data_IF_185119671652
#
_entry.id   IF_185119671652
#
_cell.length_a   1.000
_cell.length_b   1.000
_cell.length_c   1.000
_cell.angle_alpha   90.00
_cell.angle_beta   90.00
_cell.angle_gamma   90.00
#
_symmetry.space_group_name_H-M   'P 1'
#
loop_
_entity.id
_entity.type
_entity.pdbx_description
1 polymer ?
#
# COMPACT_ATOMS: atom_id res chain seq x y z
N UNK A 1 20.04 -24.13 -1.09
CA UNK A 1 18.51 -23.48 -0.54
C UNK A 1 18.57 -22.43 0.46
N UNK A 2 18.63 -21.14 -0.10
CA UNK A 2 19.28 -20.23 1.12
C UNK A 2 17.80 -20.02 2.11
N UNK A 3 16.38 -19.82 1.41
CA UNK A 3 15.55 -19.52 2.12
C UNK A 3 14.23 -20.01 1.91
N UNK A 4 12.94 -19.79 1.82
CA UNK A 4 11.45 -19.68 1.49
C UNK A 4 10.74 -19.05 2.66
N UNK A 5 9.89 -17.90 1.88
CA UNK A 5 8.77 -17.32 3.21
C UNK A 5 7.78 -17.55 2.30
N UNK A 6 6.42 -17.29 3.62
CA UNK A 6 5.37 -17.21 2.73
C UNK A 6 4.51 -15.89 3.88
N UNK A 7 3.65 -15.15 2.95
CA UNK A 7 3.08 -14.24 3.31
C UNK A 7 1.31 -14.47 3.05
N UNK A 8 0.53 -13.76 3.49
CA UNK A 8 -1.07 -14.02 3.47
C UNK A 8 -2.08 -14.48 4.52
N UNK A 9 -3.44 -14.97 3.54
CA UNK A 9 -4.68 -14.02 4.56
C UNK A 9 -5.45 -15.18 4.60
N UNK A 10 -6.67 -15.14 4.98
CA UNK A 10 -7.94 -16.39 5.22
C UNK A 10 -7.96 -16.78 3.60
N UNK A 11 -8.23 -15.95 2.67
CA UNK A 11 -8.98 -15.95 1.28
C UNK A 11 -7.70 -15.79 0.22
N UNK A 12 -7.72 -14.81 -0.38
CA UNK A 12 -7.04 -14.76 -1.93
C UNK A 12 -5.49 -13.80 -1.64
N UNK A 13 -4.49 -14.26 -1.63
CA UNK A 13 -3.02 -13.75 -1.71
C UNK A 13 -2.47 -14.14 -2.76
N UNK A 14 -2.61 -13.25 -4.44
CA UNK A 14 -2.26 -13.73 -5.52
C UNK A 14 -0.88 -12.68 -5.94
N UNK A 15 0.34 -12.61 -6.03
CA UNK A 15 1.36 -12.57 -6.23
C UNK A 15 1.54 -12.75 -7.79
N UNK A 16 1.64 -11.17 -8.67
CA UNK A 16 2.13 -11.19 -9.91
C UNK A 16 3.03 -11.05 -10.66
N UNK A 17 4.01 -10.08 -9.54
CA UNK A 17 5.12 -9.52 -10.38
C UNK A 17 6.28 -9.39 -9.36
N UNK A 18 7.44 -9.51 -9.25
CA UNK A 18 8.36 -9.47 -8.56
C UNK A 18 9.90 -8.40 -9.38
N UNK A 19 10.00 -7.69 -8.73
CA UNK A 19 11.10 -6.74 -9.10
C UNK A 19 12.16 -6.49 -7.73
N UNK A 20 13.53 -6.84 -8.08
CA UNK A 20 14.58 -6.15 -7.36
C UNK A 20 14.91 -4.81 -7.71
N UNK A 21 14.92 -4.38 -6.60
CA UNK A 21 15.43 -2.61 -6.55
C UNK A 21 16.12 -2.41 -5.12
N UNK A 22 17.67 -1.63 -5.29
CA UNK A 22 18.13 -1.40 -4.33
C UNK A 22 18.61 -2.30 -3.27
N UNK A 23 17.93 -2.33 -2.37
CA UNK A 23 18.24 -3.34 -1.18
C UNK A 23 16.69 -4.27 -0.55
N UNK A 24 16.11 -4.36 -1.74
CA UNK A 24 14.55 -4.28 -1.60
C UNK A 24 14.06 -5.58 -2.42
N UNK A 25 13.42 -6.37 -2.55
CA UNK A 25 12.36 -7.20 -3.48
C UNK A 25 11.42 -6.79 -3.39
N UNK A 26 10.74 -5.92 -4.37
CA UNK A 26 9.50 -5.21 -4.35
C UNK A 26 8.73 -6.39 -4.86
N UNK A 27 7.20 -6.77 -4.33
CA UNK A 27 6.28 -7.76 -5.22
C UNK A 27 5.19 -6.72 -4.95
N UNK A 28 4.07 -7.02 -6.13
CA UNK A 28 2.94 -6.62 -6.69
C UNK A 28 1.94 -7.92 -7.01
N UNK A 29 0.43 -7.65 -6.70
CA UNK A 29 -0.23 -8.26 -7.10
C UNK A 29 -1.68 -7.95 -6.61
N UNK A 30 -2.34 -8.79 -5.95
CA UNK A 30 -4.02 -8.20 -5.32
C UNK A 30 -4.16 -9.36 -4.23
N UNK A 31 -5.33 -8.48 -2.88
CA UNK A 31 -5.24 -9.89 -1.93
C UNK A 31 -6.58 -9.41 -1.80
N UNK A 32 -7.40 -9.82 -0.91
CA UNK A 32 -8.78 -9.96 -0.23
C UNK A 32 -9.39 -10.28 0.83
N UNK A 33 -9.77 -9.80 2.17
CA UNK A 33 -9.92 -9.76 3.39
C UNK A 33 -8.25 -9.71 3.79
N UNK A 34 -8.57 -10.17 5.40
CA UNK A 34 -7.21 -10.10 5.93
C UNK A 34 -6.04 -10.80 5.64
N UNK A 35 -5.10 -10.04 5.05
CA UNK A 35 -3.50 -11.08 4.62
C UNK A 35 -2.91 -9.76 5.45
N UNK A 36 -1.90 -10.73 5.89
CA UNK A 36 -0.64 -10.21 6.42
C UNK A 36 0.57 -10.34 5.80
N UNK A 37 1.18 -9.57 5.08
CA UNK A 37 2.72 -9.39 4.11
C UNK A 37 3.75 -9.26 4.79
N UNK A 38 3.67 -9.72 6.64
CA UNK A 38 4.99 -10.05 7.20
C UNK A 38 4.96 -11.64 6.84
N UNK A 39 6.48 -12.22 6.53
CA UNK A 39 7.35 -13.22 6.66
C UNK A 39 7.40 -14.01 7.72
N UNK A 40 7.82 -13.13 8.97
CA UNK A 40 8.11 -13.27 10.05
C UNK A 40 7.10 -13.36 11.11
N UNK A 41 7.73 -13.21 12.41
CA UNK A 41 7.03 -13.32 13.82
C UNK A 41 6.08 -12.04 13.55
N UNK A 42 6.27 -10.76 12.99
CA UNK A 42 5.86 -9.40 12.81
C UNK A 42 4.27 -9.90 12.09
N UNK A 43 3.86 -8.44 12.24
CA UNK A 43 2.51 -8.36 12.28
C UNK A 43 1.98 -7.28 11.13
N UNK A 44 1.74 -7.06 9.88
CA UNK A 44 1.89 -6.21 8.92
C UNK A 44 0.52 -6.73 7.96
N UNK A 45 -0.71 -6.77 8.57
CA UNK A 45 -2.27 -7.14 8.06
C UNK A 45 -2.36 -5.81 7.80
N UNK A 46 -3.42 -5.90 6.42
CA UNK A 46 -4.13 -5.16 5.97
C UNK A 46 -5.67 -5.81 5.90
N UNK A 47 -7.23 -5.12 6.04
CA UNK A 47 -8.25 -5.75 5.29
C UNK A 47 -8.73 -4.59 4.30
N UNK A 48 -9.44 -5.57 3.78
CA UNK A 48 -10.87 -5.27 2.36
C UNK A 48 -11.59 -5.99 2.09
N UNK A 49 -13.22 -5.52 1.87
CA UNK A 49 -13.92 -6.46 1.80
C UNK A 49 -13.56 -6.98 -0.05
N UNK A 50 -12.45 -5.82 -0.85
CA UNK A 50 -12.61 -6.48 -1.99
C UNK A 50 -11.15 -6.78 -2.35
N UNK A 51 -11.30 -7.13 -3.30
CA UNK A 51 -9.77 -7.87 -4.24
C UNK A 51 -9.03 -6.02 -4.11
N UNK A 52 -8.14 -6.18 -3.50
CA UNK A 52 -7.31 -5.37 -3.29
C UNK A 52 -5.58 -5.10 -3.89
N UNK A 53 -4.95 -4.59 -5.00
CA UNK A 53 -3.83 -4.53 -5.09
C UNK A 53 -3.04 -3.75 -4.17
N UNK A 54 -1.69 -4.16 -4.24
CA UNK A 54 -0.24 -4.06 -2.91
C UNK A 54 0.47 -3.94 -3.76
N UNK A 55 1.96 -3.39 -3.11
CA UNK A 55 3.69 -2.95 -3.50
C UNK A 55 3.76 -3.89 -2.08
N UNK A 56 4.07 -5.06 -1.62
CA UNK A 56 4.63 -5.70 -0.89
C UNK A 56 6.40 -5.40 -0.94
N UNK A 57 7.14 -5.15 0.25
CA UNK A 57 8.62 -4.54 0.11
C UNK A 57 9.59 -5.66 1.31
N UNK A 58 10.46 -6.32 1.13
CA UNK A 58 11.51 -7.27 1.48
C UNK A 58 12.27 -6.80 1.64
N UNK A 59 13.24 -7.22 2.62
CA UNK A 59 14.95 -7.26 1.88
C UNK A 59 15.61 -8.55 0.87
N UNK A 60 16.29 -8.52 0.83
CA UNK A 60 16.96 -9.75 0.56
C UNK A 60 17.21 -11.16 1.21
N UNK A 61 16.79 -10.67 2.58
CA UNK A 61 16.93 -11.82 3.33
C UNK A 61 15.69 -12.47 3.91
N UNK A 62 14.62 -12.00 2.97
CA UNK A 62 13.11 -11.85 2.85
C UNK A 62 12.73 -11.38 4.01
N UNK A 63 13.11 -10.64 4.75
CA UNK A 63 12.14 -9.25 6.30
C UNK A 63 11.55 -9.08 5.97
N UNK A 64 10.47 -8.43 6.52
CA UNK A 64 9.28 -7.28 6.03
C UNK A 64 9.87 -5.78 6.08
N UNK A 65 9.74 -5.17 5.11
CA UNK A 65 10.00 -3.50 5.34
C UNK A 65 8.94 -2.81 5.08
N UNK A 66 7.88 -2.70 4.19
CA UNK A 66 6.47 -2.15 4.35
C UNK A 66 5.78 -3.18 3.13
N UNK A 67 4.41 -2.96 3.68
CA UNK A 67 3.15 -3.22 2.20
C UNK A 67 2.19 -1.83 2.18
N UNK A 68 2.04 -1.64 1.02
CA UNK A 68 1.30 -0.40 0.62
C UNK A 68 0.07 -1.38 0.02
N UNK A 69 -1.01 -1.10 0.66
CA UNK A 69 -2.17 -1.46 -0.51
C UNK A 69 -2.74 -0.13 -1.53
N UNK A 70 -3.41 -0.43 -2.47
CA UNK A 70 -4.28 0.53 -3.34
C UNK A 70 -5.87 0.34 -3.11
N UNK A 71 -6.27 0.99 -2.40
CA UNK A 71 -7.77 0.58 -1.77
C UNK A 71 -8.70 1.11 -3.10
N UNK A 72 -9.53 0.16 -3.49
CA UNK A 72 -10.92 1.08 -3.90
C UNK A 72 -11.68 1.95 -2.63
N UNK A 73 -12.05 2.36 -3.52
CA UNK A 73 -13.22 3.78 -2.73
C UNK A 73 -14.53 3.78 -3.40
N UNK A 74 -15.58 3.65 -2.51
CA UNK A 74 -17.18 4.01 -3.12
C UNK A 74 -17.60 2.68 -2.48
N UNK A 75 -18.81 2.54 -3.33
CA UNK A 75 -19.79 1.11 -3.03
C UNK A 75 -19.34 0.06 -3.98
N UNK A 76 -20.22 -1.01 -3.54
CA UNK A 76 -19.94 -2.42 -3.65
C UNK A 76 -19.29 -2.81 -5.37
N UNK A 77 -18.42 -3.25 -4.51
CA UNK A 77 -17.60 -4.08 -5.89
C UNK A 77 -16.28 -2.82 -6.40
N UNK A 78 -15.91 -2.30 -5.18
CA UNK A 78 -14.41 -1.65 -6.01
C UNK A 78 -13.26 -2.17 -5.81
N UNK A 79 -12.73 -2.78 -6.77
CA UNK A 79 -11.49 -3.66 -7.04
C UNK A 79 -10.59 -2.87 -7.36
N UNK A 80 -9.32 -3.04 -7.07
CA UNK A 80 -8.01 -3.44 -7.78
C UNK A 80 -7.17 -4.18 -7.65
N UNK A 81 -6.44 -4.55 -9.11
CA UNK A 81 -5.28 -5.34 -9.64
C UNK A 81 -4.64 -5.08 -9.92
N UNK A 82 -2.99 -5.08 -9.14
CA UNK A 82 -2.04 -5.09 -9.53
C UNK A 82 -1.16 -6.07 -10.71
N UNK A 83 -0.89 -5.95 -11.64
CA UNK A 83 -0.23 -6.78 -12.96
C UNK A 83 0.97 -6.36 -13.12
N UNK A 84 1.54 -5.90 -12.91
CA UNK A 84 2.71 -5.16 -13.31
C UNK A 84 3.57 -4.18 -12.23
N UNK A 85 4.91 -4.42 -12.11
CA UNK A 85 5.53 -3.44 -11.44
C UNK A 85 6.85 -3.63 -11.94
N UNK A 86 7.46 -1.67 -12.39
CA UNK A 86 8.86 -1.89 -12.63
C UNK A 86 9.59 -0.94 -11.82
N UNK A 87 11.17 -0.77 -11.63
CA UNK A 87 11.67 0.29 -11.07
C UNK A 87 12.47 1.05 -11.81
N UNK A 88 12.26 2.15 -11.86
CA UNK A 88 13.49 3.20 -12.62
C UNK A 88 13.76 4.11 -12.07
N UNK A 89 15.52 4.79 -11.28
CA UNK A 89 16.05 5.34 -10.15
C UNK A 89 15.38 5.04 -9.16
N UNK A 90 14.70 6.39 -8.49
CA UNK A 90 14.04 6.00 -7.51
C UNK A 90 12.60 6.33 -7.44
N UNK A 91 11.76 5.71 -8.52
CA UNK A 91 10.87 5.41 -8.95
C UNK A 91 10.17 4.05 -8.94
N UNK A 92 8.62 4.04 -8.78
CA UNK A 92 8.09 2.63 -8.49
C UNK A 92 7.02 2.86 -9.47
N UNK A 93 6.95 2.19 -10.99
CA UNK A 93 5.77 2.47 -11.86
C UNK A 93 5.25 1.28 -11.31
N UNK A 94 3.92 1.24 -11.27
CA UNK A 94 3.28 0.18 -11.42
C UNK A 94 1.69 0.08 -12.18
N UNK A 95 1.31 -1.12 -12.84
CA UNK A 95 0.19 -0.88 -13.50
C UNK A 95 -0.67 -1.92 -13.06
N UNK A 96 -1.72 -2.06 -13.97
CA UNK A 96 -2.99 -2.60 -13.14
C UNK A 96 -4.48 -2.06 -13.89
N UNK A 97 -5.45 -2.61 -12.76
CA UNK A 97 -6.60 -2.31 -13.10
C UNK A 97 -7.70 -1.71 -11.79
N UNK A 98 -8.62 -1.31 -12.24
CA UNK A 98 -9.49 -0.26 -10.90
C UNK A 98 -10.79 -0.43 -11.40
N UNK A 99 -11.64 -1.15 -10.47
CA UNK A 99 -13.03 -0.85 -10.72
C UNK A 99 -14.17 0.24 -9.81
N UNK A 100 -14.51 1.40 -10.61
CA UNK A 100 -15.38 2.28 -10.09
C UNK A 100 -14.52 3.56 -9.50
N UNK A 101 -13.68 3.38 -8.23
CA UNK A 101 -13.20 4.09 -8.15
C UNK A 101 -12.15 3.75 -7.37
N UNK A 102 -10.64 4.23 -7.27
CA UNK A 102 -9.82 3.72 -6.30
C UNK A 102 -8.51 4.98 -5.85
N UNK A 103 -8.26 4.52 -4.97
CA UNK A 103 -7.41 5.73 -4.17
C UNK A 103 -5.81 5.35 -4.31
N UNK A 104 -5.29 5.95 -5.06
CA UNK A 104 -3.93 5.92 -5.52
C UNK A 104 -2.69 6.61 -4.73
N UNK A 105 -3.45 7.16 -3.53
CA UNK A 105 -2.50 8.39 -2.55
C UNK A 105 -1.79 7.76 -1.22
N UNK A 106 -1.78 8.83 -0.41
CA UNK A 106 -1.78 8.14 1.12
C UNK A 106 -2.27 8.67 1.61
N UNK A 107 -3.09 8.54 2.90
CA UNK A 107 -3.97 8.69 4.06
C UNK A 107 -4.18 10.05 3.87
N UNK A 108 -2.66 10.74 3.89
CA UNK A 108 -2.35 12.77 4.07
C UNK A 108 -1.86 12.91 2.76
N UNK A 109 -2.26 12.57 1.50
CA UNK A 109 -2.33 12.89 0.24
C UNK A 109 -3.18 11.90 -0.81
N UNK A 110 -4.06 12.36 -0.60
CA UNK A 110 -4.79 11.03 -1.45
C UNK A 110 -5.36 11.80 -2.82
N UNK A 111 -5.17 10.40 -4.02
CA UNK A 111 -5.86 10.54 -5.33
C UNK A 111 -6.42 9.70 -5.76
N UNK A 112 -7.62 9.96 -5.42
CA UNK A 112 -8.75 9.00 -6.27
C UNK A 112 -9.04 9.49 -7.83
N UNK A 113 -9.04 8.49 -8.44
CA UNK A 113 -9.74 7.99 -9.49
C UNK A 113 -10.82 7.62 -9.87
N UNK A 114 -11.88 7.77 -10.65
CA UNK A 114 -12.82 7.14 -11.18
C UNK A 114 -12.72 6.49 -12.32
N UNK A 115 -13.67 5.21 -12.62
CA UNK A 115 -13.61 4.58 -13.84
C UNK A 115 -14.94 5.25 -14.61
N UNK A 116 -14.26 5.49 -15.69
CA UNK A 116 -15.62 6.21 -16.73
C UNK A 116 -16.08 4.91 -17.80
N UNK A 117 -15.44 3.65 -18.42
CA UNK A 117 -16.00 2.85 -19.13
C UNK A 117 -16.80 1.61 -18.32
N UNK A 118 -18.52 1.69 -18.71
CA UNK A 118 -18.90 0.75 -17.91
C UNK A 118 -19.29 -0.82 -18.78
N UNK A 119 -19.43 -1.59 -18.19
CA UNK A 119 -19.69 -3.22 -18.45
C UNK A 119 -21.23 -2.82 -19.03
N UNK A 120 -21.72 -4.20 -19.05
CA UNK A 120 -22.90 -4.88 -19.44
C UNK A 120 -23.95 -4.43 -18.09
N UNK A 121 -22.89 -4.94 -16.73
CA UNK A 121 -23.65 -5.22 -15.05
C UNK A 121 -23.64 -3.77 -14.64
N UNK A 122 -22.64 -2.64 -15.72
CA UNK A 122 -22.47 -1.24 -14.69
C UNK A 122 -21.80 -1.40 -13.89
N UNK A 123 -21.08 -2.20 -13.45
CA UNK A 123 -19.35 -2.02 -13.28
C UNK A 123 -18.38 -1.07 -13.85
N UNK A 124 -17.67 -0.44 -13.34
CA UNK A 124 -16.97 0.59 -14.66
C UNK A 124 -15.46 -0.08 -14.41
N UNK A 125 -14.69 -0.28 -15.27
CA UNK A 125 -13.30 -0.70 -15.25
C UNK A 125 -12.42 0.01 -16.05
N UNK A 126 -11.28 0.76 -15.71
CA UNK A 126 -10.19 1.31 -16.24
C UNK A 126 -9.10 0.75 -15.99
N UNK A 127 -8.06 1.06 -17.28
CA UNK A 127 -6.81 0.36 -16.81
C UNK A 127 -5.81 1.92 -16.00
N UNK A 128 -4.86 1.45 -15.23
CA UNK A 128 -3.68 2.38 -14.10
C UNK A 128 -2.17 2.39 -15.00
N UNK A 129 -1.82 3.76 -14.49
CA UNK A 129 -0.01 3.63 -14.62
C UNK A 129 -0.17 3.96 -13.42
N UNK A 130 0.40 3.73 -12.13
CA UNK A 130 0.76 4.73 -11.00
C UNK A 130 2.25 4.62 -10.67
N UNK A 131 2.72 5.71 -10.59
CA UNK A 131 4.30 6.34 -10.13
C UNK A 131 4.86 6.50 -8.31
N UNK A 132 5.12 5.96 -7.99
CA UNK A 132 5.30 6.13 -6.64
C UNK A 132 6.63 6.12 -6.23
N UNK A 133 7.23 7.17 -5.27
CA UNK A 133 8.94 6.92 -5.33
C UNK A 133 9.39 5.83 -4.12
N UNK A 134 10.50 5.60 -4.44
CA UNK A 134 11.30 3.92 -4.06
C UNK A 134 11.46 4.32 -2.57
N UNK A 135 11.78 5.12 -1.98
CA UNK A 135 11.88 5.52 -1.12
C UNK A 135 10.55 6.24 0.10
N UNK A 136 9.90 6.36 -0.54
CA UNK A 136 8.38 7.67 0.43
C UNK A 136 7.31 6.46 0.60
N UNK A 137 7.47 4.99 0.26
CA UNK A 137 6.53 4.22 0.58
C UNK A 137 6.47 3.58 1.92
N UNK A 138 7.07 3.98 3.40
CA UNK A 138 7.25 3.56 4.45
C UNK A 138 6.20 4.27 5.24
N UNK A 139 5.54 3.23 6.09
CA UNK A 139 4.26 3.36 6.49
C UNK A 139 5.00 4.77 7.46
N UNK A 140 5.00 5.73 7.42
CA UNK A 140 4.97 6.87 8.70
C UNK A 140 3.98 6.50 9.07
N UNK A 141 3.80 5.92 9.92
CA UNK A 141 3.21 5.95 11.44
C UNK A 141 3.30 7.55 11.65
N UNK A 142 2.23 8.49 11.54
CA UNK A 142 2.38 9.32 12.68
C UNK A 142 1.92 8.89 13.72
N UNK A 143 3.14 8.88 14.85
CA UNK A 143 2.52 8.32 15.84
C UNK A 143 1.38 9.27 16.20
N UNK A 144 0.73 9.14 16.41
CA UNK A 144 -0.55 10.04 17.15
C UNK A 144 -0.68 9.62 18.31
N UNK A 145 0.65 9.64 19.26
CA UNK A 145 0.12 10.01 21.02
C UNK A 145 -0.24 11.43 20.75
N UNK A 146 -1.68 11.35 22.10
CA UNK A 146 -1.83 12.77 22.27
C UNK A 146 -1.33 13.04 23.23
N UNK A 147 -0.18 14.54 22.05
CA UNK A 147 0.47 14.86 22.86
C UNK A 147 -0.43 16.40 23.61
N UNK A 148 -0.76 15.73 25.20
CA UNK A 148 -1.01 16.89 25.97
C UNK A 148 -0.21 17.52 26.28
N UNK A 149 -0.23 18.80 25.99
CA UNK A 149 0.93 20.13 26.53
C UNK A 149 0.56 20.26 27.87
N UNK A 150 1.07 20.27 29.01
CA UNK A 150 1.39 21.02 30.17
C UNK A 150 1.66 22.06 30.05
N UNK A 151 1.70 23.60 31.48
CA UNK A 151 0.30 24.13 31.11
C UNK A 151 -0.53 24.58 30.09
N UNK A 152 -2.11 24.01 29.77
CA UNK A 152 -2.81 24.38 29.12
C UNK A 152 -3.73 25.53 29.92
N UNK A 153 -4.02 26.78 29.77
CA UNK A 153 -3.40 27.57 28.57
C UNK A 153 -1.69 27.57 29.00
N UNK A 154 -0.89 27.96 28.16
CA UNK A 154 0.14 28.47 28.77
C UNK A 154 0.72 29.79 27.81
N UNK A 155 1.33 30.99 28.32
CA UNK A 155 1.22 32.32 28.21
C UNK A 155 2.70 32.67 27.27
N UNK A 156 3.38 31.42 27.46
CA UNK A 156 4.82 31.50 26.28
C UNK A 156 4.27 30.65 25.39
N UNK A 157 5.90 30.46 24.50
CA UNK A 157 6.60 30.20 22.94
C UNK A 157 6.39 28.66 23.49
N UNK A 158 5.76 27.80 22.92
CA UNK A 158 6.41 26.11 22.67
C UNK A 158 7.28 25.88 21.67
N UNK A 159 8.94 25.83 21.99
CA UNK A 159 9.49 25.35 20.88
C UNK A 159 9.56 23.23 20.64
N UNK A 160 9.18 22.86 19.16
CA UNK A 160 8.69 21.62 19.38
C UNK A 160 10.24 21.16 18.46
N UNK A 161 11.10 20.42 18.96
CA UNK A 161 12.08 19.96 18.26
C UNK A 161 11.94 18.29 18.05
N UNK A 162 12.20 18.18 16.30
CA UNK A 162 12.40 16.57 16.33
C UNK A 162 13.63 16.24 15.61
N UNK A 163 14.48 15.98 16.61
CA UNK A 163 15.55 15.26 16.08
C UNK A 163 15.27 14.00 15.03
N UNK A 164 15.99 13.45 14.16
CA UNK A 164 16.48 12.72 13.22
C UNK A 164 17.06 11.63 13.55
#
# INVERSE_FOLDING_TARGET
MLWTKKWGGTLTDRPYKIVAAQNKILVTGYAVNNVDFDPGDGISSFYSDHFTSYINALDYDGNFLFASPVIGEGELSAATIGYGLVVKEDAIFSVGQFCNSANFGTDTAPVSLVADSSNQFGEKTDGYIAKYSLNALSNAQADKTQTSMYPNPTSGIVNLRFDR
#
